data_IF_784153177929
#
_entry.id   IF_784153177929
#
_cell.length_a   1.000
_cell.length_b   1.000
_cell.length_c   1.000
_cell.angle_alpha   90.00
_cell.angle_beta   90.00
_cell.angle_gamma   90.00
#
_symmetry.space_group_name_H-M   'P 1'
#
loop_
_entity.id
_entity.type
_entity.pdbx_description
1 polymer ?
#
# COMPACT_ATOMS: atom_id res chain seq x y z
N UNK A 1 15.61 -22.09 -9.74
CA UNK A 1 15.91 -21.63 -8.51
C UNK A 1 17.26 -21.43 -8.81
N UNK A 2 17.99 -20.17 -8.37
CA UNK A 2 18.87 -19.68 -8.19
C UNK A 2 20.22 -20.09 -7.13
N UNK A 3 20.94 -20.71 -7.00
CA UNK A 3 21.96 -21.90 -6.12
C UNK A 3 22.37 -20.66 -5.23
N UNK A 4 23.13 -19.72 -6.08
CA UNK A 4 23.90 -18.56 -4.94
C UNK A 4 23.60 -17.97 -3.87
N UNK A 5 22.06 -18.14 -3.79
CA UNK A 5 21.66 -17.02 -2.53
C UNK A 5 21.20 -18.07 -1.83
N UNK A 6 21.00 -19.13 -1.41
CA UNK A 6 20.43 -19.95 -0.23
C UNK A 6 21.04 -19.57 1.00
N UNK A 7 22.16 -19.16 1.61
CA UNK A 7 22.73 -18.69 2.78
C UNK A 7 21.30 -17.79 3.45
N UNK A 8 21.17 -17.17 1.80
CA UNK A 8 21.02 -15.53 2.34
C UNK A 8 19.28 -15.37 2.59
N UNK A 9 18.87 -16.46 1.75
CA UNK A 9 17.40 -16.74 1.63
C UNK A 9 17.61 -17.52 3.25
N UNK A 10 18.10 -18.45 4.15
CA UNK A 10 18.10 -18.60 5.66
C UNK A 10 18.44 -17.76 6.54
N UNK A 11 19.33 -16.64 6.10
CA UNK A 11 19.72 -15.47 7.47
C UNK A 11 18.12 -14.49 7.70
N UNK A 12 17.59 -14.89 6.23
CA UNK A 12 16.45 -13.89 6.10
C UNK A 12 15.07 -14.60 6.65
N UNK A 13 15.28 -15.55 6.99
CA UNK A 13 14.07 -16.81 7.59
C UNK A 13 14.39 -16.54 8.96
N UNK A 14 15.40 -16.74 9.48
CA UNK A 14 15.75 -16.91 10.89
C UNK A 14 15.46 -15.58 11.70
N UNK A 15 16.36 -14.23 11.08
CA UNK A 15 15.45 -13.32 11.18
C UNK A 15 14.83 -12.72 11.31
N UNK A 16 13.42 -13.15 10.37
CA UNK A 16 11.78 -12.48 10.38
C UNK A 16 11.72 -13.46 11.59
N UNK A 17 11.74 -15.19 11.65
CA UNK A 17 11.51 -15.47 13.14
C UNK A 17 12.01 -14.64 14.24
N UNK A 18 12.81 -14.03 14.92
CA UNK A 18 13.64 -13.24 15.64
C UNK A 18 12.67 -12.30 16.00
N UNK A 19 12.09 -11.71 14.94
CA UNK A 19 11.29 -10.16 14.93
C UNK A 19 10.11 -10.59 15.48
N UNK A 20 9.33 -12.08 15.22
CA UNK A 20 8.12 -12.41 15.50
C UNK A 20 8.45 -12.24 17.04
N UNK A 21 9.59 -13.59 17.09
CA UNK A 21 9.63 -13.87 18.42
C UNK A 21 9.51 -12.54 19.40
N UNK A 22 10.05 -11.34 19.27
CA UNK A 22 10.37 -10.31 19.70
C UNK A 22 9.34 -9.65 20.02
N UNK A 23 8.15 -9.53 19.75
CA UNK A 23 6.99 -9.26 19.50
C UNK A 23 6.64 -8.40 18.48
N UNK A 24 7.21 -8.37 17.30
CA UNK A 24 6.85 -6.60 16.30
C UNK A 24 5.83 -6.70 15.23
N UNK A 25 5.15 -7.93 15.96
CA UNK A 25 3.64 -8.48 15.62
C UNK A 25 2.64 -7.34 16.24
N UNK A 26 3.28 -7.03 17.08
CA UNK A 26 2.71 -5.97 18.19
C UNK A 26 2.54 -4.58 17.73
N UNK A 27 3.72 -4.08 16.63
CA UNK A 27 4.31 -3.18 16.24
C UNK A 27 3.48 -2.58 14.44
N UNK A 28 3.24 -3.84 14.35
CA UNK A 28 2.51 -4.39 12.71
C UNK A 28 1.55 -3.41 12.89
N UNK A 29 0.62 -3.27 13.72
CA UNK A 29 -0.76 -2.68 13.97
C UNK A 29 -0.54 -1.06 14.46
N UNK A 30 0.46 -0.89 14.77
CA UNK A 30 -0.27 0.65 15.04
C UNK A 30 -0.07 1.91 13.80
N UNK A 31 -1.14 1.93 13.77
CA UNK A 31 -1.95 2.53 12.59
C UNK A 31 -1.06 4.07 12.50
N UNK A 32 -0.56 4.25 11.01
CA UNK A 32 0.29 4.85 10.61
C UNK A 32 -0.45 6.29 10.59
N UNK A 33 -0.21 7.44 11.74
CA UNK A 33 -0.43 8.31 11.91
C UNK A 33 -0.59 8.94 10.72
N UNK A 34 0.39 8.95 9.38
CA UNK A 34 0.03 9.81 8.45
C UNK A 34 -0.93 9.32 7.50
N UNK A 35 -1.54 8.85 7.33
CA UNK A 35 -2.34 7.77 6.52
C UNK A 35 -4.02 8.41 6.04
N UNK A 36 -4.18 8.90 6.78
CA UNK A 36 -5.42 10.09 6.71
C UNK A 36 -4.72 11.66 7.36
N UNK A 37 -5.57 12.49 6.14
CA UNK A 37 -5.94 13.82 7.03
C UNK A 37 -7.05 13.85 7.81
N UNK A 38 -6.72 14.92 8.68
CA UNK A 38 -7.44 15.12 9.69
C UNK A 38 -9.25 15.20 9.34
N UNK A 39 -9.39 15.55 8.62
CA UNK A 39 -10.56 15.02 7.87
C UNK A 39 -11.18 13.74 7.47
N UNK A 40 -10.48 12.80 7.75
CA UNK A 40 -10.44 11.30 7.46
C UNK A 40 -10.48 11.07 6.02
N UNK A 41 -9.68 11.71 5.28
CA UNK A 41 -9.29 11.34 4.23
C UNK A 41 -8.04 10.58 3.44
N UNK A 42 -8.13 9.70 3.47
CA UNK A 42 -7.13 8.77 2.82
C UNK A 42 -5.89 9.96 2.35
N UNK A 43 -4.73 9.78 2.34
CA UNK A 43 -3.58 10.40 1.64
C UNK A 43 -3.10 9.46 1.09
N UNK A 44 -2.98 9.77 -0.49
CA UNK A 44 -2.69 8.97 -1.85
C UNK A 44 -1.02 8.72 -1.59
N UNK A 45 -0.60 7.71 -2.09
CA UNK A 45 0.33 7.19 -2.31
C UNK A 45 1.42 8.52 -3.23
N UNK A 46 0.82 9.28 -4.30
CA UNK A 46 1.19 9.93 -4.84
C UNK A 46 1.53 11.63 -4.34
N UNK A 47 0.18 11.67 -3.37
CA UNK A 47 0.54 13.02 -2.35
C UNK A 47 1.63 12.71 -1.60
N UNK A 48 1.96 11.62 -0.63
CA UNK A 48 3.17 11.39 -0.20
C UNK A 48 4.13 11.71 -0.70
N UNK A 49 4.34 11.28 -1.90
CA UNK A 49 5.62 11.32 -3.23
C UNK A 49 5.99 12.92 -3.34
N UNK A 50 5.16 13.39 -3.58
CA UNK A 50 4.98 15.12 -3.85
C UNK A 50 5.26 16.02 -2.41
N UNK A 51 5.19 15.50 -1.20
CA UNK A 51 5.82 15.79 -0.14
C UNK A 51 6.88 15.21 0.10
N UNK A 52 7.71 14.04 -0.17
CA UNK A 52 9.05 13.90 0.45
C UNK A 52 9.49 14.43 -0.54
N UNK A 53 9.12 14.55 -2.22
CA UNK A 53 10.28 15.09 -3.05
C UNK A 53 10.30 16.82 -2.66
N UNK A 54 9.53 17.53 -2.83
CA UNK A 54 9.24 18.79 -2.48
C UNK A 54 9.52 19.38 -0.70
N UNK A 55 10.76 18.99 -0.30
CA UNK A 55 10.72 19.18 0.99
C UNK A 55 10.64 20.95 1.99
N UNK A 56 10.30 22.18 0.59
CA UNK A 56 10.03 22.74 0.89
C UNK A 56 9.08 23.45 1.04
N UNK A 57 8.00 22.16 0.99
CA UNK A 57 6.21 21.90 1.68
C UNK A 57 6.27 21.76 2.92
N UNK A 58 7.62 21.95 3.60
CA UNK A 58 7.01 21.33 5.20
C UNK A 58 7.38 23.17 5.66
N UNK A 59 7.86 24.03 4.80
CA UNK A 59 8.14 25.50 5.73
C UNK A 59 6.32 25.89 4.89
N UNK A 60 6.50 25.87 3.95
CA UNK A 60 4.68 26.53 3.78
C UNK A 60 3.77 26.12 4.14
N UNK A 61 3.90 24.55 4.65
CA UNK A 61 2.73 23.86 5.70
C UNK A 61 3.31 23.25 6.65
N UNK A 62 3.44 23.68 7.59
CA UNK A 62 4.01 23.09 8.86
C UNK A 62 3.38 21.75 9.32
N UNK A 63 2.00 22.03 9.02
CA UNK A 63 1.43 20.23 9.28
C UNK A 63 0.72 20.19 8.31
N UNK A 64 1.38 19.45 6.97
CA UNK A 64 0.98 19.12 6.05
C UNK A 64 -0.53 18.27 5.98
N UNK A 65 -1.12 16.93 6.86
CA UNK A 65 -1.62 16.72 7.23
C UNK A 65 -2.77 16.98 8.06
N UNK A 66 -2.95 18.22 8.20
CA UNK A 66 -3.97 18.59 8.78
C UNK A 66 -4.96 19.45 7.71
N UNK A 67 -6.05 19.62 8.01
CA UNK A 67 -7.28 20.44 6.86
C UNK A 67 -7.80 21.53 7.70
N UNK A 68 -7.15 22.67 7.16
CA UNK A 68 -7.71 24.01 7.46
C UNK A 68 -8.64 24.11 6.80
N UNK A 69 -9.58 25.54 7.51
CA UNK A 69 -10.65 26.64 6.32
C UNK A 69 -9.30 27.39 5.20
N UNK A 70 -8.17 27.89 6.16
CA UNK A 70 -7.18 28.45 5.27
C UNK A 70 -6.22 27.84 4.10
N UNK A 71 -5.36 28.27 4.17
CA UNK A 71 -3.80 27.49 3.12
C UNK A 71 -3.67 26.16 3.96
N UNK A 72 -3.94 24.70 3.19
CA UNK A 72 -3.78 24.17 3.79
C UNK A 72 -3.10 22.42 2.40
N UNK A 73 -1.81 22.35 2.94
CA UNK A 73 -1.14 20.72 2.10
C UNK A 73 -2.42 20.08 0.94
N UNK A 74 -3.85 19.51 1.60
CA UNK A 74 -4.31 19.11 1.37
C UNK A 74 -5.38 19.85 -0.08
N UNK A 75 -5.43 21.36 0.08
CA UNK A 75 -6.45 21.90 -0.66
C UNK A 75 -5.57 22.26 -1.66
N UNK A 76 -4.33 22.44 -1.52
CA UNK A 76 -2.94 22.90 -2.65
C UNK A 76 -3.10 21.49 -3.61
N UNK A 77 -2.20 20.50 -3.03
CA UNK A 77 -2.04 19.10 -4.09
C UNK A 77 -3.06 19.17 -4.66
N UNK A 78 -4.27 18.91 -4.46
CA UNK A 78 -5.88 18.87 -5.27
C UNK A 78 -5.90 19.79 -6.47
N UNK A 79 -5.62 21.11 -6.03
CA UNK A 79 -5.92 22.11 -7.47
C UNK A 79 -4.52 21.97 -7.95
N UNK A 80 -3.26 21.30 -7.73
CA UNK A 80 -2.10 21.62 -8.37
C UNK A 80 -2.22 20.10 -8.99
N UNK A 81 -2.37 19.76 -8.74
CA UNK A 81 -2.55 17.30 -8.97
C UNK A 81 -3.41 16.88 -8.90
N UNK A 82 -4.42 17.62 -9.01
CA UNK A 82 -5.79 16.69 -8.70
C UNK A 82 -5.86 15.96 -9.93
N UNK A 83 -6.16 16.30 -11.39
CA UNK A 83 -6.29 15.39 -12.02
C UNK A 83 -5.45 14.03 -12.26
N UNK A 84 -3.84 14.80 -12.21
CA UNK A 84 -2.85 13.45 -12.35
C UNK A 84 -2.92 12.21 -11.12
N UNK A 85 -3.82 12.74 -9.92
CA UNK A 85 -3.82 12.12 -8.57
C UNK A 85 -5.36 10.78 -8.82
N UNK A 86 -6.05 11.50 -9.49
CA UNK A 86 -7.41 11.05 -9.88
C UNK A 86 -7.03 9.84 -11.01
N UNK A 87 -6.40 10.73 -11.78
CA UNK A 87 -6.20 9.35 -13.27
C UNK A 87 -5.42 8.19 -12.62
N UNK A 88 -4.50 8.70 -12.03
CA UNK A 88 -3.33 7.31 -11.12
C UNK A 88 -4.38 6.20 -10.29
N UNK A 89 -5.42 6.86 -10.07
CA UNK A 89 -6.29 6.08 -8.93
C UNK A 89 -7.55 5.56 -10.05
N UNK A 90 -7.72 6.22 -11.14
CA UNK A 90 -8.56 5.20 -11.80
C UNK A 90 -7.54 4.26 -12.51
N UNK A 91 -6.76 4.63 -13.08
CA UNK A 91 -6.05 3.16 -14.10
C UNK A 91 -5.53 2.44 -12.88
N UNK A 92 -5.13 2.65 -11.92
CA UNK A 92 -5.23 1.73 -10.61
C UNK A 92 -6.46 0.70 -10.56
N UNK A 93 -7.43 1.19 -10.82
CA UNK A 93 -8.58 0.62 -10.70
C UNK A 93 -8.84 -0.89 -11.98
N UNK A 94 -8.41 0.11 -12.94
CA UNK A 94 -8.52 -0.55 -14.17
C UNK A 94 -7.69 -1.69 -14.16
N UNK A 95 -6.79 -1.49 -14.03
CA UNK A 95 -5.61 -2.55 -13.85
C UNK A 95 -6.19 -3.64 -13.03
N UNK A 96 -6.63 -3.19 -11.97
CA UNK A 96 -7.01 -4.68 -10.99
C UNK A 96 -8.30 -5.22 -11.45
N UNK A 97 -9.21 -4.41 -12.48
CA UNK A 97 -10.40 -5.05 -12.87
C UNK A 97 -9.56 -6.12 -14.05
N UNK A 98 -8.69 -5.65 -15.18
CA UNK A 98 -8.10 -5.99 -16.21
C UNK A 98 -7.67 -7.12 -15.45
N UNK A 99 -7.15 -7.46 -14.93
CA UNK A 99 -6.01 -8.65 -13.55
C UNK A 99 -6.95 -9.32 -13.38
N UNK A 100 -7.64 -9.19 -12.53
CA UNK A 100 -8.74 -9.67 -12.05
C UNK A 100 -9.83 -10.56 -13.39
N UNK A 101 -10.15 -10.15 -14.41
CA UNK A 101 -10.26 -10.52 -15.65
C UNK A 101 -9.89 -11.29 -16.48
N UNK A 102 -8.34 -11.47 -16.32
CA UNK A 102 -7.40 -12.14 -16.71
C UNK A 102 -7.39 -13.48 -16.29
N UNK A 103 -7.12 -13.20 -14.62
CA UNK A 103 -7.19 -14.20 -13.93
C UNK A 103 -8.39 -15.03 -13.78
N UNK A 104 -8.84 -14.39 -13.80
CA UNK A 104 -10.55 -15.51 -14.10
C UNK A 104 -10.75 -16.62 -15.32
N UNK A 105 -9.94 -15.75 -16.19
CA UNK A 105 -9.84 -16.21 -17.72
C UNK A 105 -8.82 -17.37 -17.82
N UNK A 106 -7.73 -17.05 -17.18
CA UNK A 106 -6.78 -18.81 -17.21
C UNK A 106 -7.29 -19.28 -16.13
N UNK A 107 -7.69 -19.24 -14.85
CA UNK A 107 -7.82 -19.95 -13.89
C UNK A 107 -9.64 -19.92 -13.27
N UNK A 108 -10.85 -20.55 -13.99
CA UNK A 108 -11.89 -20.12 -13.64
C UNK A 108 -12.77 -20.68 -12.93
N UNK A 109 -12.96 -20.03 -11.83
CA UNK A 109 -14.07 -20.46 -10.66
C UNK A 109 -14.52 -21.58 -10.08
N UNK A 110 -14.77 -22.08 -11.59
CA UNK A 110 -15.41 -23.10 -12.10
C UNK A 110 -14.40 -24.85 -11.79
N UNK A 111 -13.22 -24.20 -12.23
CA UNK A 111 -12.19 -25.41 -12.30
C UNK A 111 -11.55 -25.71 -10.58
N UNK A 112 -11.36 -26.90 -10.57
CA UNK A 112 -10.58 -27.41 -9.40
C UNK A 112 -9.35 -26.69 -9.02
N UNK A 113 -8.39 -26.27 -10.02
CA UNK A 113 -7.20 -25.49 -9.86
C UNK A 113 -7.59 -23.84 -9.49
N UNK A 114 -8.13 -23.48 -10.17
CA UNK A 114 -8.75 -22.12 -9.97
C UNK A 114 -9.26 -22.05 -8.57
N UNK A 115 -10.16 -23.29 -7.84
CA UNK A 115 -10.64 -23.27 -6.15
C UNK A 115 -9.57 -23.40 -5.74
N UNK A 116 -8.80 -24.38 -5.47
CA UNK A 116 -7.04 -24.17 -5.13
C UNK A 116 -6.37 -23.01 -4.83
N UNK A 117 -6.53 -22.38 -5.94
CA UNK A 117 -5.65 -20.49 -5.85
C UNK A 117 -6.34 -19.94 -5.01
N UNK A 118 -7.61 -20.41 -5.46
CA UNK A 118 -8.36 -19.22 -4.06
C UNK A 118 -8.47 -19.45 -2.56
N UNK A 119 -8.57 -20.62 -2.48
CA UNK A 119 -8.21 -21.34 -1.06
C UNK A 119 -6.64 -21.13 -1.23
N UNK A 120 -5.56 -21.11 -0.98
CA UNK A 120 -4.59 -20.96 -0.98
C UNK A 120 -4.33 -19.24 -0.56
N UNK A 121 -4.78 -18.28 -1.58
CA UNK A 121 -4.70 -17.02 -1.38
C UNK A 121 -5.38 -16.18 -0.55
N UNK A 122 -6.93 -17.47 0.45
CA UNK A 122 -7.35 -16.74 1.69
C UNK A 122 -6.66 -17.41 2.80
N UNK A 123 -5.81 -18.99 2.72
CA UNK A 123 -4.80 -18.94 3.67
C UNK A 123 -4.00 -17.73 3.95
N UNK A 124 -3.37 -17.28 2.76
CA UNK A 124 -2.22 -16.61 3.25
C UNK A 124 -2.46 -14.91 3.78
N UNK A 125 -4.26 -14.27 3.18
CA UNK A 125 -4.48 -13.69 3.44
C UNK A 125 -4.93 -13.68 4.63
N UNK A 126 -5.36 -14.26 5.22
CA UNK A 126 -5.70 -15.11 6.91
C UNK A 126 -4.59 -15.09 8.03
N UNK A 127 -3.33 -15.51 7.40
CA UNK A 127 -2.08 -15.24 8.19
C UNK A 127 -1.61 -14.47 8.04
N UNK A 128 -1.94 -13.11 7.08
CA UNK A 128 -0.97 -11.81 6.84
C UNK A 128 -2.55 -10.96 8.10
N UNK A 129 -3.44 -11.70 8.82
CA UNK A 129 -4.43 -10.38 9.72
C UNK A 129 -4.09 -10.63 11.05
#
# INVERSE_FOLDING_TARGET
>A
YNDKNREATILSAIYEKQLIENGQKLVEKIPYKYKYYSNGKLISKAERKILHVKRELYDLFPNPFVVTEGPCYYKWVRKKYGPFVTKSYKDQIAQKITYKKALNFFFPPSTATGQWLRKIRRTIVEKRR
#
